data_IF_644411873917
#
_entry.id   IF_644411873917
#
_cell.length_a   1.000
_cell.length_b   1.000
_cell.length_c   1.000
_cell.angle_alpha   90.00
_cell.angle_beta   90.00
_cell.angle_gamma   90.00
#
_symmetry.space_group_name_H-M   'P 1'
#
loop_
_entity.id
_entity.type
_entity.pdbx_description
1 polymer ?
#
# COMPACT_ATOMS: atom_id res chain seq x y z
N UNK A 1 11.01 -2.23 -45.35
CA UNK A 1 11.54 -1.16 -44.61
C UNK A 1 11.29 -1.15 -43.42
N UNK A 2 11.75 -1.82 -42.37
CA UNK A 2 11.51 -1.75 -40.94
C UNK A 2 12.43 -0.80 -40.43
N UNK A 3 12.54 0.35 -39.90
CA UNK A 3 13.04 1.47 -39.29
C UNK A 3 12.45 1.81 -38.09
N UNK A 4 12.75 1.41 -37.00
CA UNK A 4 12.53 1.88 -35.49
C UNK A 4 13.88 1.77 -34.29
N UNK A 5 13.84 3.21 -34.35
CA UNK A 5 14.93 3.52 -34.05
C UNK A 5 15.37 4.02 -32.73
N UNK A 6 16.58 3.24 -31.48
CA UNK A 6 16.90 3.06 -30.52
C UNK A 6 17.49 4.38 -30.36
N UNK A 7 17.37 5.22 -29.21
CA UNK A 7 18.17 5.55 -28.58
C UNK A 7 17.59 5.51 -26.98
N UNK A 8 18.29 5.50 -26.22
CA UNK A 8 19.16 6.18 -25.24
C UNK A 8 18.41 7.15 -24.33
N UNK A 9 18.40 6.99 -22.59
CA UNK A 9 20.32 7.11 -21.88
C UNK A 9 18.91 7.26 -20.45
N UNK A 10 20.22 6.18 -19.74
CA UNK A 10 20.76 6.79 -18.57
C UNK A 10 20.27 7.69 -17.18
N UNK A 11 19.79 6.88 -15.86
CA UNK A 11 20.04 7.72 -14.98
C UNK A 11 19.94 6.41 -13.54
N UNK A 12 21.81 5.94 -12.81
CA UNK A 12 21.76 6.64 -12.16
C UNK A 12 20.98 6.69 -10.95
N UNK A 13 20.88 5.00 -10.22
CA UNK A 13 21.01 5.29 -8.80
C UNK A 13 22.33 4.96 -7.90
N UNK A 14 22.62 5.87 -7.25
CA UNK A 14 23.96 6.01 -5.94
C UNK A 14 23.43 5.47 -5.50
N UNK A 15 23.58 4.47 -4.82
CA UNK A 15 23.87 3.29 -3.52
C UNK A 15 24.64 4.00 -2.91
N UNK A 16 24.68 5.36 -1.90
CA UNK A 16 25.42 5.56 -0.98
C UNK A 16 25.08 3.91 0.25
N UNK A 17 27.04 3.47 0.41
CA UNK A 17 27.33 2.80 0.94
C UNK A 17 26.66 3.26 2.66
N UNK A 18 26.13 2.36 3.48
CA UNK A 18 26.72 2.48 5.05
C UNK A 18 26.74 1.01 5.27
N UNK A 19 28.13 1.25 5.63
CA UNK A 19 28.67 -0.18 6.07
C UNK A 19 27.91 -1.20 7.30
N UNK A 20 27.49 -2.35 6.84
CA UNK A 20 27.80 -3.12 8.53
C UNK A 20 29.43 -3.92 8.54
N UNK A 21 30.22 -3.37 9.13
CA UNK A 21 31.70 -3.99 9.36
C UNK A 21 31.45 -4.50 10.66
N UNK A 22 30.59 -6.14 10.69
CA UNK A 22 31.85 -6.79 11.50
C UNK A 22 32.24 -8.19 11.01
N UNK A 23 33.73 -8.17 11.74
CA UNK A 23 34.29 -9.54 10.91
C UNK A 23 34.14 -10.52 11.79
N UNK A 24 33.59 -11.64 10.19
CA UNK A 24 33.67 -12.88 10.86
C UNK A 24 34.79 -13.37 9.89
N UNK A 25 36.40 -14.00 10.40
CA UNK A 25 36.77 -14.10 9.33
C UNK A 25 36.61 -15.71 8.81
N UNK A 26 36.70 -15.57 7.54
CA UNK A 26 37.35 -16.69 6.78
C UNK A 26 36.12 -18.08 7.22
N UNK A 27 36.40 -18.96 5.68
CA UNK A 27 36.66 -19.09 4.35
C UNK A 27 36.23 -20.55 4.43
N UNK A 28 35.53 -20.48 2.86
CA UNK A 28 35.09 -21.55 1.60
C UNK A 28 35.04 -22.59 2.68
N UNK A 29 33.55 -22.78 2.74
CA UNK A 29 32.52 -23.59 1.45
C UNK A 29 31.42 -23.94 2.09
N UNK A 30 30.49 -24.02 1.18
CA UNK A 30 28.94 -23.98 1.52
C UNK A 30 28.13 -22.87 1.39
N UNK A 31 28.08 -22.24 0.05
CA UNK A 31 26.76 -21.31 -0.05
C UNK A 31 26.52 -21.19 -1.22
N UNK A 32 25.77 -22.12 -1.85
CA UNK A 32 25.30 -22.60 -3.10
C UNK A 32 23.77 -23.09 -3.21
N UNK A 33 22.91 -22.73 -2.05
CA UNK A 33 21.74 -23.31 -2.03
C UNK A 33 20.92 -22.76 -1.09
N UNK A 34 20.89 -21.12 -1.22
CA UNK A 34 20.44 -20.56 -0.64
C UNK A 34 19.61 -19.10 -1.32
N UNK A 35 19.37 -19.34 -2.80
CA UNK A 35 19.31 -18.14 -3.35
C UNK A 35 17.75 -18.58 -4.20
N UNK A 36 17.11 -19.70 -3.93
CA UNK A 36 15.77 -20.23 -4.42
C UNK A 36 14.65 -20.22 -3.58
N UNK A 37 14.48 -19.58 -2.70
CA UNK A 37 13.50 -19.14 -1.59
C UNK A 37 13.10 -17.64 -1.66
N UNK A 38 13.08 -16.70 -2.51
CA UNK A 38 12.55 -15.12 -2.23
C UNK A 38 11.38 -14.99 -3.28
N UNK A 39 11.16 -16.56 -4.08
CA UNK A 39 9.65 -16.06 -5.25
C UNK A 39 8.91 -17.00 -4.80
N UNK A 40 8.50 -16.69 -3.84
CA UNK A 40 6.92 -17.25 -3.33
C UNK A 40 6.18 -15.66 -3.65
N UNK A 41 6.14 -15.86 -5.09
CA UNK A 41 4.56 -14.79 -5.34
C UNK A 41 3.35 -15.32 -4.82
N UNK A 42 2.60 -14.62 -4.84
CA UNK A 42 1.28 -14.65 -3.77
C UNK A 42 0.60 -15.84 -4.42
N UNK A 43 -0.04 -16.58 -4.20
CA UNK A 43 -0.40 -18.04 -4.91
C UNK A 43 -2.02 -16.65 -5.12
N UNK A 44 -2.66 -16.81 -6.43
CA UNK A 44 -3.76 -16.54 -6.46
C UNK A 44 -4.67 -16.38 -6.13
N UNK A 45 -5.58 -15.83 -5.05
CA UNK A 45 -7.15 -16.14 -4.84
C UNK A 45 -6.80 -14.08 -4.45
N UNK A 46 -7.76 -13.44 -4.86
CA UNK A 46 -7.87 -12.23 -4.63
C UNK A 46 -8.70 -12.13 -3.42
N UNK A 47 -8.20 -12.00 -2.20
CA UNK A 47 -8.04 -11.88 -0.83
C UNK A 47 -8.92 -10.46 -0.71
N UNK A 48 -10.25 -10.39 -0.63
CA UNK A 48 -10.89 -8.80 -0.25
C UNK A 48 -10.08 -7.95 1.06
N UNK A 49 -9.76 -7.11 1.25
CA UNK A 49 -9.39 -6.14 2.92
C UNK A 49 -10.59 -5.73 3.33
N UNK A 50 -9.81 -6.35 5.09
CA UNK A 50 -11.09 -5.82 6.07
C UNK A 50 -11.08 -4.49 6.49
N UNK A 51 -11.89 -3.88 5.44
CA UNK A 51 -12.11 -2.23 5.98
C UNK A 51 -13.02 -2.03 7.18
N UNK A 52 -13.06 -2.99 7.81
CA UNK A 52 -13.79 -3.21 9.40
C UNK A 52 -13.07 -3.14 10.40
N UNK A 53 -11.34 -3.18 10.04
CA UNK A 53 -10.61 -2.88 10.93
C UNK A 53 -10.00 -1.39 11.19
N UNK A 54 -10.17 -0.37 10.17
CA UNK A 54 -9.86 0.96 10.21
C UNK A 54 -10.30 1.43 11.39
N UNK A 55 -10.19 1.92 12.40
CA UNK A 55 -10.70 3.08 13.26
C UNK A 55 -10.47 4.32 12.39
N UNK A 56 -11.18 5.01 12.37
CA UNK A 56 -10.99 6.97 12.55
C UNK A 56 -10.82 7.66 13.78
N UNK A 57 -10.70 8.26 14.14
CA UNK A 57 -10.54 8.86 15.38
C UNK A 57 -11.33 10.01 15.49
N UNK A 58 -11.81 10.74 16.15
CA UNK A 58 -12.94 12.19 16.83
C UNK A 58 -11.66 12.92 15.90
N UNK A 59 -11.76 14.01 15.19
CA UNK A 59 -10.92 14.77 14.93
C UNK A 59 -10.85 16.08 16.07
N UNK A 60 -12.02 16.32 16.81
CA UNK A 60 -12.41 17.34 18.05
C UNK A 60 -11.58 16.81 19.67
N UNK A 61 -11.41 15.36 19.29
CA UNK A 61 -10.57 14.83 20.53
C UNK A 61 -9.31 14.22 20.18
N UNK A 62 -9.00 13.99 19.01
CA UNK A 62 -7.66 13.45 18.47
C UNK A 62 -6.55 14.38 18.39
N UNK A 63 -5.19 13.61 18.78
CA UNK A 63 -3.87 14.53 19.01
C UNK A 63 -4.09 14.49 17.09
N UNK A 64 -2.41 14.80 16.78
CA UNK A 64 -1.99 15.32 15.57
C UNK A 64 -1.65 13.56 14.83
N UNK A 65 -1.02 13.27 15.75
CA UNK A 65 -0.51 11.82 15.77
C UNK A 65 -1.03 10.66 15.70
N UNK A 66 -2.26 10.69 16.10
CA UNK A 66 -3.60 10.07 15.91
C UNK A 66 -4.21 10.15 14.31
N UNK A 67 -4.30 11.22 14.31
CA UNK A 67 -4.62 11.67 12.76
C UNK A 67 -3.78 11.69 11.53
N UNK A 68 -2.70 11.79 11.76
CA UNK A 68 -2.01 11.05 10.57
C UNK A 68 -1.78 9.68 10.89
N UNK A 69 -1.96 8.52 12.02
CA UNK A 69 -1.51 7.32 11.37
C UNK A 69 -2.82 7.06 10.88
N UNK A 70 -4.05 7.42 11.26
CA UNK A 70 -5.53 7.41 10.74
C UNK A 70 -5.63 7.97 9.13
N UNK A 71 -4.51 8.88 8.85
CA UNK A 71 -4.80 9.30 7.50
C UNK A 71 -3.69 8.07 6.58
N UNK A 72 -2.89 7.32 7.20
CA UNK A 72 -1.72 6.39 7.36
C UNK A 72 -2.54 4.82 6.61
N UNK A 73 -3.25 4.92 7.93
CA UNK A 73 -3.86 3.63 7.42
C UNK A 73 -4.74 3.46 6.21
N UNK A 74 -6.10 4.68 6.46
CA UNK A 74 -6.53 4.62 5.36
C UNK A 74 -5.88 4.84 3.88
N UNK A 75 -5.18 5.64 3.59
CA UNK A 75 -3.86 5.38 1.85
C UNK A 75 -3.62 4.11 1.89
N UNK A 76 -3.12 3.26 2.88
CA UNK A 76 -2.55 1.65 2.66
C UNK A 76 -3.89 0.70 2.36
N UNK A 77 -5.57 1.28 2.99
CA UNK A 77 -6.07 0.71 3.02
C UNK A 77 -6.76 0.94 1.23
N UNK A 78 -6.81 2.08 0.80
CA UNK A 78 -7.09 2.35 -0.68
C UNK A 78 -6.22 1.39 -1.55
N UNK A 79 -4.76 1.65 -1.29
CA UNK A 79 -3.85 0.90 -2.06
C UNK A 79 -4.37 -0.48 -2.12
N UNK A 80 -4.83 -1.17 -1.06
CA UNK A 80 -5.35 -2.85 -1.17
C UNK A 80 -5.91 -3.15 -2.01
N UNK A 81 -7.09 -1.99 -1.87
CA UNK A 81 -8.50 -1.90 -2.51
C UNK A 81 -8.31 -2.19 -3.90
N UNK A 82 -7.33 -0.70 -4.51
CA UNK A 82 -7.02 -0.57 -5.71
C UNK A 82 -6.36 -2.28 -6.16
N UNK A 83 -5.64 -2.77 -5.31
CA UNK A 83 -4.65 -3.98 -5.86
C UNK A 83 -5.57 -5.24 -5.85
N UNK A 84 -7.07 -5.37 -5.00
CA UNK A 84 -7.76 -6.11 -5.22
C UNK A 84 -8.45 -5.87 -6.08
N UNK A 85 -9.05 -4.69 -6.49
CA UNK A 85 -9.87 -4.56 -7.74
C UNK A 85 -9.30 -4.95 -9.31
N UNK A 86 -7.64 -4.38 -9.20
CA UNK A 86 -7.32 -4.62 -10.59
C UNK A 86 -6.81 -6.79 -10.48
N UNK A 87 -6.65 -7.26 -9.55
CA UNK A 87 -6.88 -8.65 -9.20
C UNK A 87 -8.51 -9.08 -9.62
N UNK A 88 -9.23 -8.74 -9.48
CA UNK A 88 -10.62 -9.08 -9.91
C UNK A 88 -10.65 -9.40 -11.46
N UNK A 89 -10.26 -7.91 -11.91
CA UNK A 89 -10.16 -7.26 -13.36
C UNK A 89 -9.32 -8.43 -14.05
N UNK A 90 -8.18 -9.18 -13.53
CA UNK A 90 -7.41 -10.08 -14.15
C UNK A 90 -8.33 -11.43 -14.06
N UNK A 91 -9.31 -11.64 -13.27
CA UNK A 91 -9.63 -13.15 -13.48
C UNK A 91 -10.56 -13.38 -14.75
N UNK A 92 -11.03 -14.78 -14.64
CA UNK A 92 -11.47 -15.30 -15.83
C UNK A 92 -13.36 -14.55 -15.54
N UNK A 93 -13.97 -14.23 -16.76
CA UNK A 93 -15.45 -13.67 -16.97
C UNK A 93 -16.16 -14.89 -15.99
N UNK A 94 -15.65 -16.34 -15.90
CA UNK A 94 -16.41 -16.90 -15.06
C UNK A 94 -16.98 -16.24 -13.18
N UNK A 95 -15.20 -16.40 -13.18
CA UNK A 95 -14.78 -16.19 -11.80
C UNK A 95 -15.12 -14.76 -10.93
N UNK A 96 -15.06 -13.42 -11.83
CA UNK A 96 -15.12 -12.18 -12.15
C UNK A 96 -16.42 -12.11 -11.93
N UNK A 97 -17.62 -12.41 -12.35
CA UNK A 97 -19.24 -12.21 -12.04
C UNK A 97 -19.49 -12.69 -10.61
N UNK A 98 -18.43 -13.34 -9.89
CA UNK A 98 -19.00 -13.55 -8.47
C UNK A 98 -18.29 -12.33 -7.93
N UNK A 99 -17.21 -11.98 -8.30
CA UNK A 99 -16.40 -10.44 -7.68
C UNK A 99 -16.41 -9.56 -7.78
N UNK A 100 -17.56 -9.67 -8.84
CA UNK A 100 -17.61 -7.65 -9.20
C UNK A 100 -18.56 -6.99 -8.21
N UNK A 101 -19.47 -7.45 -7.17
CA UNK A 101 -20.33 -6.95 -6.97
C UNK A 101 -19.51 -6.65 -5.13
N UNK A 102 -18.39 -7.64 -4.67
CA UNK A 102 -17.41 -7.33 -3.79
C UNK A 102 -16.67 -6.31 -3.83
N UNK A 103 -16.40 -6.46 -5.17
CA UNK A 103 -15.00 -5.14 -5.28
C UNK A 103 -16.07 -4.03 -5.40
N UNK A 104 -17.18 -3.61 -5.93
CA UNK A 104 -18.23 -2.70 -5.92
C UNK A 104 -18.26 -2.20 -4.71
N UNK A 105 -18.54 -3.18 -3.84
CA UNK A 105 -18.71 -2.44 -2.51
C UNK A 105 -17.39 -2.35 -1.34
N UNK A 106 -16.45 -2.81 -1.94
CA UNK A 106 -15.02 -2.44 -1.31
C UNK A 106 -14.60 -1.13 -1.74
N UNK A 107 -14.73 -0.95 -3.08
CA UNK A 107 -14.89 0.72 -3.62
C UNK A 107 -15.58 1.44 -3.36
N UNK A 108 -16.50 1.06 -2.84
CA UNK A 108 -17.96 2.30 -2.09
C UNK A 108 -17.16 2.16 -0.58
N UNK A 109 -17.22 1.55 0.38
CA UNK A 109 -16.61 1.53 2.07
C UNK A 109 -15.56 1.97 1.65
N UNK A 110 -14.62 1.89 1.09
CA UNK A 110 -13.51 2.84 0.86
C UNK A 110 -13.86 4.53 0.89
N UNK A 111 -14.63 4.65 -0.48
CA UNK A 111 -15.32 6.11 -0.39
C UNK A 111 -15.85 6.81 0.32
N UNK A 112 -16.81 5.85 0.94
CA UNK A 112 -17.35 6.29 2.42
C UNK A 112 -16.91 6.63 3.71
N UNK A 113 -15.17 5.68 3.98
CA UNK A 113 -14.17 6.02 4.79
C UNK A 113 -13.33 7.01 4.09
N UNK A 114 -12.89 7.60 3.27
CA UNK A 114 -12.15 8.62 3.31
C UNK A 114 -13.16 9.94 3.28
N UNK A 115 -14.34 9.62 2.90
CA UNK A 115 -15.28 11.11 3.47
C UNK A 115 -15.58 11.19 4.99
N UNK A 116 -15.24 10.30 5.31
CA UNK A 116 -15.57 10.32 6.96
C UNK A 116 -14.31 11.26 7.40
N UNK A 117 -12.93 10.54 7.37
CA UNK A 117 -11.49 11.41 7.62
C UNK A 117 -11.51 12.36 7.05
N UNK A 118 -11.87 13.14 6.06
CA UNK A 118 -12.06 14.35 5.77
C UNK A 118 -12.70 14.94 6.23
N UNK A 119 -13.75 14.50 6.88
CA UNK A 119 -14.61 15.05 8.00
C UNK A 119 -13.79 15.56 9.43
N UNK A 120 -13.19 14.01 9.91
CA UNK A 120 -12.54 14.21 10.74
C UNK A 120 -11.50 15.35 10.81
N UNK A 121 -10.84 15.64 9.63
CA UNK A 121 -9.82 16.30 9.47
C UNK A 121 -10.28 17.83 9.62
N UNK A 122 -11.05 18.02 9.06
CA UNK A 122 -11.67 19.46 8.95
C UNK A 122 -12.33 19.86 10.57
N UNK A 123 -12.82 18.56 11.66
CA UNK A 123 -13.19 18.97 12.73
C UNK A 123 -11.80 18.80 13.28
N UNK A 124 -10.79 18.25 13.38
CA UNK A 124 -9.44 18.79 13.88
C UNK A 124 -9.05 20.07 13.50
N UNK A 125 -9.14 20.45 12.47
CA UNK A 125 -8.59 21.48 12.11
C UNK A 125 -9.12 22.96 12.92
N UNK A 126 -10.22 23.23 12.82
CA UNK A 126 -11.18 23.99 13.76
C UNK A 126 -10.48 23.73 15.54
N UNK A 127 -10.47 22.38 15.80
CA UNK A 127 -10.32 22.68 16.98
C UNK A 127 -9.04 22.93 17.47
N UNK A 128 -7.77 22.96 16.78
CA UNK A 128 -7.05 23.38 16.60
C UNK A 128 -6.85 24.70 16.35
N UNK A 129 -7.96 25.62 15.72
CA UNK A 129 -7.83 26.97 15.88
C UNK A 129 -8.30 27.26 16.67
N UNK A 130 -9.41 26.60 17.04
CA UNK A 130 -9.56 27.30 18.53
C UNK A 130 -9.04 27.13 19.77
N UNK A 131 -8.13 26.28 19.85
CA UNK A 131 -7.12 26.25 20.85
C UNK A 131 -6.03 27.16 21.01
N UNK A 132 -5.85 27.70 19.74
CA UNK A 132 -4.70 28.94 19.35
C UNK A 132 -4.97 30.57 19.64
N UNK A 133 -6.37 30.25 19.91
CA UNK A 133 -7.26 32.05 20.47
C UNK A 133 -6.82 32.18 21.74
#
# INVERSE_FOLDING_TARGET
MLQLKRHGLYMRFRLRFISYSKECPMQRYLTALAAALLISGPALACEAPDIASIDIPSGAAATEAEMVQAQQAVADMVTAIEAYAVCVDGLSRIDQRDHIRDRDEAVDAAHRLATRMNREIRNFNRAVQLASR
#
